data_IF_588316312959
#
_entry.id   IF_588316312959
#
_cell.length_a   1.000
_cell.length_b   1.000
_cell.length_c   1.000
_cell.angle_alpha   90.00
_cell.angle_beta   90.00
_cell.angle_gamma   90.00
#
_symmetry.space_group_name_H-M   'P 1'
#
loop_
_entity.id
_entity.type
_entity.pdbx_description
1 polymer ?
#
# COMPACT_ATOMS: atom_id res chain seq x y z
N UNK A 1 14.48 0.79 -9.08
CA UNK A 1 13.66 0.65 -7.70
C UNK A 1 13.25 -1.29 -7.51
N UNK A 2 13.77 -1.37 -6.37
CA UNK A 2 13.71 -2.49 -6.04
C UNK A 2 13.23 -2.88 -5.76
N UNK A 3 11.22 -3.59 -5.59
CA UNK A 3 9.99 -4.11 -4.96
C UNK A 3 10.43 -5.18 -3.99
N UNK A 4 10.16 -5.13 -2.47
CA UNK A 4 10.39 -5.93 -1.62
C UNK A 4 9.34 -7.30 -1.98
N UNK A 5 9.83 -8.51 -2.02
CA UNK A 5 8.72 -9.74 -2.49
C UNK A 5 8.66 -10.25 -0.36
N UNK A 6 6.97 -9.86 -0.15
CA UNK A 6 6.68 -10.24 0.91
C UNK A 6 6.20 -11.98 1.11
N UNK A 7 6.84 -12.88 2.36
CA UNK A 7 6.29 -13.89 2.35
C UNK A 7 4.73 -13.75 3.24
N UNK A 8 4.58 -15.07 3.44
CA UNK A 8 2.72 -15.07 3.97
C UNK A 8 2.83 -14.56 5.04
N UNK A 9 4.30 -15.02 6.20
CA UNK A 9 4.04 -14.26 7.33
C UNK A 9 4.25 -12.59 7.37
N UNK A 10 4.78 -12.38 6.77
CA UNK A 10 5.08 -10.72 6.41
C UNK A 10 4.13 -9.96 5.86
N UNK A 11 3.32 -10.99 5.21
CA UNK A 11 2.14 -10.31 4.48
C UNK A 11 0.83 -10.37 5.92
N UNK A 12 0.91 -11.65 6.63
CA UNK A 12 0.07 -11.84 7.61
C UNK A 12 0.50 -10.22 9.10
N UNK A 13 1.80 -10.06 9.13
CA UNK A 13 1.82 -9.05 10.13
C UNK A 13 1.49 -7.86 9.74
N UNK A 14 1.76 -7.35 8.07
CA UNK A 14 1.11 -5.75 7.77
C UNK A 14 -0.02 -6.20 7.78
N UNK A 15 -1.09 -7.19 7.06
CA UNK A 15 -2.24 -7.40 6.96
C UNK A 15 -3.21 -6.97 8.84
N UNK A 16 -2.21 -7.26 9.92
CA UNK A 16 -2.89 -7.20 11.13
C UNK A 16 -2.53 -5.63 11.35
N UNK A 17 -1.21 -5.30 11.00
CA UNK A 17 -0.98 -4.04 11.41
C UNK A 17 -2.20 -3.19 11.04
N UNK A 18 -2.33 -2.93 9.53
CA UNK A 18 -3.25 -2.37 8.64
C UNK A 18 -4.63 -2.24 9.40
N UNK A 19 -5.41 -3.38 9.82
CA UNK A 19 -6.77 -3.49 10.40
C UNK A 19 -7.37 -2.06 11.00
N UNK A 20 -6.22 -1.56 11.32
CA UNK A 20 -6.86 -0.20 12.37
C UNK A 20 -6.81 1.11 11.40
N UNK A 21 -6.29 0.85 10.61
CA UNK A 21 -5.98 1.94 9.41
C UNK A 21 -6.99 2.47 8.59
N UNK A 22 -6.99 3.84 8.32
CA UNK A 22 -8.26 4.02 7.21
C UNK A 22 -7.57 3.92 6.06
N UNK A 23 -8.40 4.13 4.77
CA UNK A 23 -7.32 4.95 3.39
C UNK A 23 -7.08 6.00 3.69
N UNK A 24 -6.25 5.76 2.60
CA UNK A 24 -6.02 7.45 2.80
C UNK A 24 -6.17 8.13 1.27
N UNK A 25 -6.45 7.17 0.60
CA UNK A 25 -7.08 7.29 -0.95
C UNK A 25 -8.01 6.45 -1.44
N UNK A 26 -9.02 7.36 -2.16
CA UNK A 26 -9.99 6.30 -2.71
C UNK A 26 -10.46 6.59 -3.84
N UNK A 27 -10.45 6.12 -4.80
CA UNK A 27 -10.49 5.71 -6.00
C UNK A 27 -12.10 6.52 -6.81
N UNK A 28 -11.94 6.89 -6.80
CA UNK A 28 -13.38 7.37 -7.39
C UNK A 28 -13.22 7.44 -9.61
N UNK A 29 -14.36 8.57 -9.28
CA UNK A 29 -14.74 8.25 -11.04
C UNK A 29 -13.45 9.00 -11.59
N UNK A 30 -13.05 9.69 -11.47
CA UNK A 30 -11.43 10.23 -11.99
C UNK A 30 -10.54 8.90 -11.74
N UNK A 31 -10.34 7.79 -11.54
CA UNK A 31 -9.62 6.18 -11.65
C UNK A 31 -8.72 6.58 -11.35
N UNK A 32 -7.28 6.38 -11.52
CA UNK A 32 -6.16 6.61 -10.94
C UNK A 32 -5.47 7.82 -12.59
N UNK A 33 -5.18 8.78 -12.25
CA UNK A 33 -5.01 10.52 -12.03
C UNK A 33 -3.63 10.29 -11.90
N UNK A 34 -2.92 11.04 -12.45
CA UNK A 34 -1.46 11.32 -12.26
C UNK A 34 -1.36 11.80 -10.41
N UNK A 35 -2.35 13.03 -10.07
CA UNK A 35 -2.50 13.43 -8.93
C UNK A 35 -2.91 11.83 -7.50
N UNK A 36 -3.54 11.43 -8.63
CA UNK A 36 -3.75 10.28 -7.48
C UNK A 36 -2.78 9.13 -7.08
N UNK A 37 -2.16 8.79 -8.35
CA UNK A 37 -0.55 7.54 -8.40
C UNK A 37 0.15 8.44 -7.29
N UNK A 38 0.81 10.35 -7.49
CA UNK A 38 1.32 10.73 -6.44
C UNK A 38 1.36 11.05 -4.96
N UNK A 39 -0.18 10.72 -5.06
CA UNK A 39 -0.95 10.95 -3.44
C UNK A 39 -0.40 9.60 -2.77
N UNK A 40 -0.39 8.47 -3.66
CA UNK A 40 -0.25 7.15 -3.13
C UNK A 40 0.97 6.87 -3.10
N UNK A 41 2.26 7.37 -3.47
CA UNK A 41 3.45 7.74 -3.53
C UNK A 41 3.94 8.47 -2.30
N UNK A 42 2.94 9.37 -1.86
CA UNK A 42 3.93 10.14 -0.62
C UNK A 42 3.26 9.39 0.47
N UNK A 43 1.86 9.31 0.03
CA UNK A 43 1.57 8.60 1.37
C UNK A 43 2.45 7.57 1.99
N UNK A 44 2.75 6.17 1.11
CA UNK A 44 3.41 5.63 0.85
C UNK A 44 5.08 5.77 1.66
N UNK A 45 5.71 7.03 1.29
CA UNK A 45 7.17 7.40 1.62
C UNK A 45 7.11 7.94 3.76
N UNK A 46 5.71 8.19 3.72
CA UNK A 46 5.46 8.89 4.94
C UNK A 46 4.91 7.79 5.94
N UNK A 47 3.92 6.44 5.20
CA UNK A 47 3.74 6.01 6.23
C UNK A 47 3.66 4.69 6.08
N UNK A 48 4.66 4.25 5.00
CA UNK A 48 5.08 2.75 4.43
C UNK A 48 3.81 2.11 4.53
N UNK A 49 2.86 1.40 5.21
CA UNK A 49 1.56 0.96 5.40
C UNK A 49 0.65 1.89 5.00
N UNK A 50 -0.28 1.70 3.75
CA UNK A 50 -1.66 2.54 3.35
C UNK A 50 -2.70 1.82 3.20
N UNK A 51 -3.66 1.52 3.05
CA UNK A 51 -4.92 1.49 2.47
C UNK A 51 -5.32 2.20 1.13
N UNK A 52 -5.84 1.31 0.65
CA UNK A 52 -6.20 2.55 -0.78
C UNK A 52 -7.77 1.43 -0.90
N UNK A 53 -8.84 2.65 -0.79
CA UNK A 53 -9.98 2.08 -1.39
C UNK A 53 -10.59 2.32 -2.91
N UNK A 54 -11.61 1.46 -3.45
CA UNK A 54 -12.15 1.60 -4.84
C UNK A 54 -13.50 2.16 -4.83
N UNK A 55 -13.77 2.94 -4.91
CA UNK A 55 -15.58 3.27 -4.43
C UNK A 55 -15.96 3.07 -6.33
N UNK A 56 -14.88 3.27 -7.40
CA UNK A 56 -15.22 2.95 -8.95
C UNK A 56 -14.48 1.73 -9.27
N UNK A 57 -14.58 1.37 -10.90
CA UNK A 57 -13.87 0.59 -11.04
C UNK A 57 -13.52 -0.84 -10.42
N UNK A 58 -14.60 -1.25 -9.91
CA UNK A 58 -14.26 -2.47 -8.62
C UNK A 58 -14.10 -3.77 -9.34
N UNK A 59 -14.35 -3.77 -10.50
CA UNK A 59 -14.16 -4.85 -11.37
C UNK A 59 -12.82 -5.49 -11.52
N UNK A 60 -12.21 -3.62 -11.84
CA UNK A 60 -10.54 -3.49 -12.28
C UNK A 60 -9.67 -3.11 -11.28
N UNK A 61 -10.31 -3.19 -10.00
CA UNK A 61 -9.20 -2.94 -8.91
C UNK A 61 -8.00 -4.19 -8.58
N UNK A 62 -8.19 -5.11 -9.22
CA UNK A 62 -6.58 -5.95 -9.30
C UNK A 62 -5.79 -5.65 -10.36
N UNK A 63 -6.63 -5.08 -11.22
CA UNK A 63 -5.23 -4.62 -12.53
C UNK A 63 -4.92 -3.36 -11.64
N UNK A 64 -5.97 -2.59 -11.36
CA UNK A 64 -5.15 -1.56 -11.08
C UNK A 64 -4.56 -1.03 -9.43
N UNK A 65 -4.34 -1.75 -9.02
CA UNK A 65 -3.78 -2.12 -8.02
C UNK A 65 -1.84 -2.73 -8.18
N UNK A 66 -2.08 -3.56 -9.52
CA UNK A 66 -0.91 -3.71 -9.85
C UNK A 66 -0.37 -2.73 -10.73
N UNK A 67 -1.42 -2.41 -11.52
CA UNK A 67 -0.50 -0.82 -12.05
C UNK A 67 0.49 -0.08 -10.78
N UNK A 68 -0.41 0.71 -9.71
CA UNK A 68 -0.10 1.16 -8.51
C UNK A 68 0.96 0.46 -8.15
N UNK A 69 1.54 -0.93 -7.96
CA UNK A 69 2.30 -1.45 -7.46
C UNK A 69 3.72 -1.07 -8.57
N UNK A 70 3.24 -1.37 -9.53
CA UNK A 70 4.28 -0.85 -10.69
C UNK A 70 4.90 0.24 -10.81
N UNK A 71 3.46 1.63 -11.00
CA UNK A 71 4.20 3.09 -10.31
C UNK A 71 4.95 3.47 -9.47
N UNK A 72 4.61 2.58 -8.35
CA UNK A 72 4.94 3.42 -7.27
C UNK A 72 5.88 2.56 -6.85
N UNK A 73 6.02 1.49 -7.04
CA UNK A 73 7.41 0.23 -6.24
C UNK A 73 6.85 -0.39 -5.35
N UNK A 74 5.84 -0.24 -4.30
CA UNK A 74 4.79 -0.90 -3.51
C UNK A 74 4.53 -2.37 -4.22
N UNK A 75 4.26 -2.86 -2.74
CA UNK A 75 3.63 -4.12 -2.47
C UNK A 75 2.53 -4.85 -2.37
N UNK A 76 2.00 -5.33 -2.46
CA UNK A 76 0.43 -5.51 -2.51
C UNK A 76 0.51 -6.71 -0.93
N UNK A 77 -0.03 -6.11 -0.60
CA UNK A 77 -0.04 -7.45 1.40
C UNK A 77 -1.51 -7.66 0.90
N UNK A 78 -2.61 -7.44 0.82
CA UNK A 78 -3.52 -8.08 0.30
C UNK A 78 -4.57 -7.21 -0.41
N UNK A 79 -5.87 -7.85 -1.12
CA UNK A 79 -6.87 -7.17 -1.40
C UNK A 79 -8.12 -7.97 -0.97
N UNK A 80 -8.60 -7.34 -0.33
CA UNK A 80 -9.70 -7.17 0.60
C UNK A 80 -11.28 -6.79 0.32
N UNK A 81 -12.25 -7.17 -0.38
CA UNK A 81 -13.09 -6.61 -1.03
C UNK A 81 -12.14 -5.44 -1.26
N UNK A 82 -13.20 -3.87 -1.92
CA UNK A 82 -12.73 -2.89 -2.54
C UNK A 82 -11.49 -2.41 -1.89
N UNK A 83 -10.82 -2.86 -0.84
CA UNK A 83 -9.61 -2.35 -0.16
C UNK A 83 -8.27 -2.68 -0.38
N UNK A 84 -7.52 -2.48 -1.17
CA UNK A 84 -5.89 -2.87 -1.21
C UNK A 84 -5.02 -1.99 -0.05
N UNK A 85 -4.38 -3.38 0.21
CA UNK A 85 -3.44 -2.85 1.64
C UNK A 85 -1.96 -2.61 0.67
N UNK A 86 -1.86 -2.43 0.81
CA UNK A 86 0.12 -1.37 0.15
C UNK A 86 1.01 -1.69 1.04
N UNK A 87 2.09 -1.59 0.76
CA UNK A 87 3.60 -1.60 1.45
C UNK A 87 4.74 -0.89 0.75
N UNK A 88 5.14 -0.25 1.14
CA UNK A 88 6.98 0.10 0.62
C UNK A 88 7.65 0.33 1.75
N UNK A 89 8.66 0.48 2.01
CA UNK A 89 9.98 0.27 2.97
C UNK A 89 10.35 1.99 2.08
N UNK A 90 10.05 2.88 3.14
CA UNK A 90 10.67 4.45 3.10
C UNK A 90 12.02 4.58 2.68
N UNK A 91 12.20 5.16 2.12
CA UNK A 91 13.59 5.66 1.98
C UNK A 91 14.21 6.78 2.89
N UNK A 92 13.37 7.62 3.40
CA UNK A 92 14.20 7.96 4.64
C UNK A 92 14.02 7.33 5.88
N UNK A 93 14.72 7.03 6.62
CA UNK A 93 15.19 5.89 7.78
C UNK A 93 14.31 6.67 8.71
N UNK A 94 13.73 8.09 8.97
CA UNK A 94 12.97 8.35 10.23
C UNK A 94 11.38 8.19 9.55
N UNK A 95 11.57 8.14 8.30
CA UNK A 95 9.56 7.62 7.94
C UNK A 95 9.68 5.85 8.32
N UNK A 96 10.50 5.18 8.70
CA UNK A 96 10.28 3.82 8.87
C UNK A 96 9.70 3.43 10.54
N UNK A 97 8.42 2.79 10.05
CA UNK A 97 7.48 1.83 11.05
C UNK A 97 7.79 0.85 11.44
N UNK A 98 8.57 -0.08 10.10
CA UNK A 98 8.05 -1.38 10.22
C UNK A 98 9.38 -1.81 9.61
N UNK A 99 9.56 -3.52 10.90
CA UNK A 99 11.00 -3.92 10.34
C UNK A 99 10.27 -5.30 10.02
N UNK A 100 10.15 -5.31 8.67
CA UNK A 100 9.20 -6.68 7.99
C UNK A 100 10.11 -8.07 8.17
N UNK A 101 11.54 -8.07 8.64
CA UNK A 101 12.31 -9.21 8.80
C UNK A 101 11.84 -9.87 10.23
N UNK A 102 12.13 -8.73 10.94
CA UNK A 102 11.54 -9.16 12.83
C UNK A 102 9.96 -9.28 12.55
N UNK A 103 9.06 -8.73 11.85
CA UNK A 103 7.48 -8.59 12.14
C UNK A 103 6.97 -7.74 13.03
N UNK A 104 8.64 -6.64 13.09
CA UNK A 104 7.77 -5.44 14.39
C UNK A 104 7.70 -4.24 14.23
N UNK A 105 7.25 -3.38 15.17
CA UNK A 105 6.94 -2.19 14.38
C UNK A 105 8.08 -1.28 15.02
N UNK A 106 8.91 -0.28 14.87
CA UNK A 106 9.55 0.57 15.08
C UNK A 106 8.97 1.83 15.60
N UNK A 107 9.36 1.75 17.16
CA UNK A 107 9.61 2.81 18.05
C UNK A 107 9.99 4.21 17.64
#
# INVERSE_FOLDING_TARGET
>A
MIMIELNSKQRKFLESEAHFLNPVVIVGSQGLSDGVVKKIADSLEVHELIKVKFNEFKDEKRSLTEKICSDTGASLVRLIGNVAILYKQAENKENRHFDIEKKSVTL
#
